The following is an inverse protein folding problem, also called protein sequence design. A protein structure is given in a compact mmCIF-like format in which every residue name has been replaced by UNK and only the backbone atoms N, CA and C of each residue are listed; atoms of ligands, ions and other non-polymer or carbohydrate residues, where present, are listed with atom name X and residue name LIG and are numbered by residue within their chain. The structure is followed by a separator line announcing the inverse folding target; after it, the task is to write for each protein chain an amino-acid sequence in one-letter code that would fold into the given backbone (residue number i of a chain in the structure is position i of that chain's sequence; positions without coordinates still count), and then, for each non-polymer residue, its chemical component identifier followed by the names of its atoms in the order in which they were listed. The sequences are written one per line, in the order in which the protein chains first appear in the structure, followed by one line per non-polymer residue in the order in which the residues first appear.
data_IF_347478845073
#
_entry.id   IF_347478845073
#
_cell.length_a   1.000
_cell.length_b   1.000
_cell.length_c   1.000
_cell.angle_alpha   90.00
_cell.angle_beta   90.00
_cell.angle_gamma   90.00
#
_symmetry.space_group_name_H-M   'P 1'
#
loop_
_entity.id
_entity.type
_entity.pdbx_description
1 polymer ?
#
# COMPACT_ATOMS: atom_id res chain seq x y z
N UNK A 1 -22.39 -42.09 -12.82
CA UNK A 1 -21.64 -41.57 -12.43
C UNK A 1 -21.56 -40.47 -13.26
N UNK A 2 -21.88 -39.30 -12.60
CA UNK A 2 -22.25 -38.09 -12.56
C UNK A 2 -21.06 -37.20 -11.64
N UNK A 3 -19.71 -36.87 -11.58
CA UNK A 3 -19.07 -36.24 -10.70
C UNK A 3 -19.24 -34.68 -11.33
N UNK A 4 -20.46 -34.15 -11.09
CA UNK A 4 -20.34 -32.67 -10.43
C UNK A 4 -19.35 -32.22 -9.61
N UNK A 5 -18.22 -31.54 -10.56
CA UNK A 5 -17.11 -30.65 -10.11
C UNK A 5 -17.92 -29.43 -9.53
N UNK A 6 -17.95 -28.81 -8.32
CA UNK A 6 -17.83 -27.39 -7.60
C UNK A 6 -16.95 -26.93 -7.93
N UNK A 7 -16.93 -25.27 -9.14
CA UNK A 7 -16.16 -24.95 -9.55
C UNK A 7 -16.04 -23.66 -8.25
N UNK A 8 -14.84 -23.86 -7.14
CA UNK A 8 -14.82 -22.82 -6.50
C UNK A 8 -14.31 -21.60 -7.17
N UNK A 9 -15.07 -20.35 -7.26
CA UNK A 9 -14.92 -19.39 -8.04
C UNK A 9 -14.36 -18.69 -6.53
N UNK A 10 -12.64 -18.92 -6.44
CA UNK A 10 -11.78 -17.88 -6.05
C UNK A 10 -11.64 -16.19 -6.36
N UNK A 11 -12.10 -15.53 -5.79
CA UNK A 11 -12.20 -14.11 -6.32
C UNK A 11 -11.27 -14.15 -6.21
N UNK A 12 -10.17 -13.93 -7.60
CA UNK A 12 -8.70 -13.31 -7.78
C UNK A 12 -8.91 -11.74 -7.83
N UNK A 13 -8.67 -11.53 -7.08
CA UNK A 13 -8.66 -9.35 -7.32
C UNK A 13 -7.59 -9.51 -8.64
N UNK A 14 -8.12 -9.45 -9.91
CA UNK A 14 -7.15 -9.20 -10.93
C UNK A 14 -5.85 -8.24 -10.31
N UNK A 15 -5.04 -8.46 -10.77
CA UNK A 15 -3.79 -7.82 -10.29
C UNK A 15 -4.12 -6.94 -10.81
N UNK A 16 -3.52 -5.38 -10.48
CA UNK A 16 -3.85 -4.16 -10.53
C UNK A 16 -2.73 -4.16 -12.18
N UNK A 17 -2.66 -2.61 -12.53
CA UNK A 17 -1.62 -2.52 -13.57
C UNK A 17 -0.62 -1.35 -13.06
N UNK A 18 0.43 -2.76 -12.54
CA UNK A 18 1.81 -1.51 -12.32
C UNK A 18 2.16 -0.75 -12.76
N UNK A 19 2.01 -0.66 -14.36
CA UNK A 19 2.39 0.47 -15.02
C UNK A 19 1.95 1.63 -15.01
N UNK A 20 0.39 1.93 -15.04
CA UNK A 20 -0.73 2.87 -14.50
C UNK A 20 -0.19 3.13 -12.84
N UNK A 21 -0.02 2.46 -12.10
CA UNK A 21 0.24 2.48 -10.73
C UNK A 21 1.32 3.16 -10.25
N UNK A 22 2.62 3.24 -11.07
CA UNK A 22 3.96 4.26 -10.92
C UNK A 22 3.14 5.72 -11.84
N UNK A 23 2.46 5.53 -12.72
CA UNK A 23 1.68 6.68 -12.93
C UNK A 23 1.17 7.62 -11.84
N UNK A 24 0.21 6.86 -11.27
CA UNK A 24 -0.66 7.27 -10.13
C UNK A 24 0.71 7.84 -8.96
N UNK A 25 1.39 6.67 -8.46
CA UNK A 25 2.73 7.02 -7.54
C UNK A 25 2.91 8.37 -7.62
N UNK A 26 3.40 8.67 -9.17
CA UNK A 26 3.97 9.77 -9.44
C UNK A 26 3.25 10.75 -9.06
N UNK A 27 2.25 10.98 -9.40
CA UNK A 27 1.26 12.24 -9.62
C UNK A 27 0.75 12.19 -7.99
N UNK A 28 0.72 11.02 -7.25
CA UNK A 28 -0.34 11.42 -6.20
C UNK A 28 1.19 11.73 -4.68
N UNK A 29 2.29 10.63 -4.92
CA UNK A 29 2.75 10.28 -3.09
C UNK A 29 4.44 10.72 -3.60
N UNK A 30 4.71 10.88 -5.09
CA UNK A 30 6.40 11.08 -4.87
C UNK A 30 6.73 12.73 -4.29
N UNK A 31 5.77 13.90 -4.36
CA UNK A 31 6.14 14.62 -3.72
C UNK A 31 6.65 14.32 -2.22
N UNK A 32 5.87 13.43 -1.67
CA UNK A 32 6.09 13.17 0.03
C UNK A 32 7.28 12.14 0.11
N UNK A 33 7.17 11.05 -0.91
CA UNK A 33 7.84 9.46 -0.51
C UNK A 33 8.60 9.19 -1.53
N UNK A 34 9.77 8.58 -1.27
CA UNK A 34 10.72 8.26 -2.56
C UNK A 34 10.90 6.62 -2.33
N UNK A 35 11.52 6.10 -3.51
CA UNK A 35 11.18 4.33 -3.61
C UNK A 35 12.94 3.81 -3.63
N UNK A 36 13.60 4.92 -3.17
CA UNK A 36 15.38 4.47 -3.09
C UNK A 36 15.73 4.31 -1.33
N UNK A 37 14.82 4.22 -0.97
CA UNK A 37 15.50 4.13 0.39
C UNK A 37 15.69 5.06 2.20
N UNK A 38 15.49 6.45 1.37
CA UNK A 38 16.02 7.52 2.13
C UNK A 38 14.79 8.09 2.44
N UNK A 39 14.73 8.95 3.29
CA UNK A 39 12.78 9.27 3.40
C UNK A 39 12.80 10.81 3.08
N UNK A 40 12.02 11.10 2.85
CA UNK A 40 11.81 12.45 2.22
C UNK A 40 10.41 13.25 3.51
N UNK A 41 9.53 13.90 3.25
CA UNK A 41 8.25 14.38 4.14
C UNK A 41 7.85 13.50 4.62
N UNK A 42 7.32 11.90 3.57
CA UNK A 42 7.18 10.37 4.12
C UNK A 42 8.40 10.04 4.00
N UNK A 43 8.27 8.51 4.97
CA UNK A 43 9.34 7.27 4.45
C UNK A 43 9.52 6.79 3.19
N UNK A 44 10.78 6.20 3.02
CA UNK A 44 10.68 5.32 1.89
C UNK A 44 9.58 4.31 1.84
N UNK A 45 9.31 4.37 0.53
CA UNK A 45 7.92 3.12 0.22
C UNK A 45 8.61 1.56 -0.69
N UNK A 46 9.91 2.19 -0.32
CA UNK A 46 11.45 1.07 -0.84
C UNK A 46 11.18 -0.07 0.15
N UNK A 47 10.15 -1.47 -0.54
CA UNK A 47 9.84 -2.94 0.67
C UNK A 47 8.77 -2.15 1.79
N UNK A 48 7.79 -1.28 1.13
CA UNK A 48 6.54 -1.13 1.99
C UNK A 48 5.92 -2.36 2.33
N UNK A 49 5.71 -3.52 1.04
CA UNK A 49 4.71 -4.51 1.28
C UNK A 49 5.36 -5.37 2.33
N UNK A 50 5.15 -5.97 3.01
CA UNK A 50 5.84 -6.93 3.85
C UNK A 50 6.05 -5.91 5.43
N UNK A 51 6.21 -5.03 5.23
CA UNK A 51 7.16 -4.29 6.49
C UNK A 51 5.67 -3.49 7.46
N UNK A 52 6.07 -3.63 8.81
CA UNK A 52 4.97 -2.83 9.68
C UNK A 52 5.37 -1.83 9.55
N UNK A 53 3.87 -1.57 10.00
CA UNK A 53 3.46 0.25 9.90
C UNK A 53 4.20 0.98 11.12
N UNK A 54 4.85 2.09 10.43
CA UNK A 54 5.62 2.91 11.88
C UNK A 54 6.98 2.55 11.85
N UNK A 55 7.15 1.14 10.94
CA UNK A 55 8.78 1.18 11.53
C UNK A 55 9.91 1.07 10.75
N UNK A 56 9.74 2.18 9.68
CA UNK A 56 11.17 2.25 8.75
C UNK A 56 12.21 3.64 9.69
N UNK A 57 13.57 2.53 9.88
CA UNK A 57 14.19 3.50 10.93
C UNK A 57 14.38 5.29 10.31
N UNK A 58 14.91 5.64 11.88
CA UNK A 58 15.18 7.29 10.99
C UNK A 58 13.88 8.08 10.65
N UNK A 59 13.14 7.35 10.93
CA UNK A 59 11.69 8.28 10.39
C UNK A 59 10.75 9.14 11.74
N UNK A 60 10.66 9.91 11.88
CA UNK A 60 9.69 10.39 13.05
C UNK A 60 8.21 9.89 12.65
N UNK A 61 7.51 8.95 13.46
CA UNK A 61 6.22 8.95 12.55
C UNK A 61 5.34 9.33 13.88
N UNK A 62 4.22 9.63 13.50
CA UNK A 62 3.14 10.21 14.50
C UNK A 62 2.86 8.42 15.31
N UNK A 63 2.80 9.09 16.74
CA UNK A 63 2.43 7.89 17.56
C UNK A 63 1.16 6.97 17.02
N UNK A 64 -0.02 7.35 16.41
CA UNK A 64 -1.02 6.56 15.64
C UNK A 64 -0.72 6.01 14.73
N UNK A 65 0.04 5.90 14.37
CA UNK A 65 1.06 5.40 13.19
C UNK A 65 2.01 4.31 13.89
N UNK A 66 2.77 4.48 14.58
CA UNK A 66 3.40 3.76 15.80
C UNK A 66 2.41 2.37 16.27
N UNK A 67 1.70 2.97 16.84
CA UNK A 67 0.52 1.72 17.38
C UNK A 67 -0.20 1.20 16.54
N UNK A 68 -0.53 1.89 15.64
CA UNK A 68 -1.20 1.28 13.89
C UNK A 68 -0.35 -0.49 13.76
N UNK A 69 -0.97 -1.37 14.48
CA UNK A 69 -0.38 -3.26 14.98
C UNK A 69 -0.51 -3.75 13.42
N UNK A 70 -0.32 -3.22 12.18
CA UNK A 70 -0.45 -3.77 10.73
C UNK A 70 0.99 -4.19 10.18
N UNK A 71 0.90 -5.13 9.61
CA UNK A 71 1.88 -5.58 8.60
C UNK A 71 1.34 -5.26 7.21
N UNK A 72 1.85 -4.10 6.17
CA UNK A 72 1.10 -3.37 5.03
C UNK A 72 1.17 -4.97 3.93
N UNK A 73 -0.31 -5.52 3.86
CA UNK A 73 -0.12 -5.97 2.71
C UNK A 73 -1.32 -5.49 1.83
N UNK A 74 -1.80 -6.48 0.92
CA UNK A 74 -2.57 -5.55 -0.30
C UNK A 74 -4.08 -4.71 0.28
N UNK A 75 -4.36 -5.49 1.31
CA UNK A 75 -5.88 -4.99 1.78
C UNK A 75 -5.40 -4.04 3.49
N UNK A 76 -4.30 -4.10 3.72
CA UNK A 76 -3.94 -2.87 4.78
C UNK A 76 -3.40 -2.00 4.04
N UNK A 77 -3.10 -2.14 2.71
CA UNK A 77 -3.27 -1.30 2.03
C UNK A 77 -4.08 -0.02 1.21
N UNK A 78 -5.26 -1.46 0.73
CA UNK A 78 -5.84 -0.60 0.31
C UNK A 78 -7.10 0.15 0.83
N UNK A 79 -7.13 -1.18 2.83
CA UNK A 79 -7.81 -0.43 3.18
C UNK A 79 -7.18 1.47 4.16
N UNK A 80 -6.44 1.52 3.76
CA UNK A 80 -5.26 2.71 4.21
C UNK A 80 -5.67 3.98 3.33
N UNK A 81 -5.05 3.41 2.27
CA UNK A 81 -5.75 4.32 0.53
C UNK A 81 -7.15 4.93 0.51
N UNK A 82 -8.34 3.99 1.11
CA UNK A 82 -9.21 4.61 0.66
C UNK A 82 -9.54 5.73 1.69
N UNK A 83 -8.81 5.76 3.15
CA UNK A 83 -8.96 7.14 3.74
C UNK A 83 -8.01 6.95 4.85
N UNK A 84 -6.92 7.49 4.80
CA UNK A 84 -5.94 7.67 5.75
C UNK A 84 -6.58 7.94 7.23
N UNK A 85 -7.07 8.66 7.00
CA UNK A 85 -7.77 9.45 8.51
C UNK A 85 -8.70 8.73 9.41
N UNK A 86 -9.40 8.37 8.22
CA UNK A 86 -10.39 6.92 9.02
C UNK A 86 -9.63 5.88 9.68
N UNK A 87 -8.50 5.08 8.89
CA UNK A 87 -7.76 3.66 8.91
C UNK A 87 -6.97 4.08 10.13
N UNK A 88 -6.00 5.02 10.22
CA UNK A 88 -5.66 6.19 11.29
C UNK A 88 -6.00 7.20 11.84
N UNK A 89 -6.49 7.37 12.79
CA UNK A 89 -6.80 8.58 13.43
C UNK A 89 -5.77 9.06 13.87
N UNK A 90 -4.64 10.37 13.58
CA UNK A 90 -3.93 10.70 14.07
C UNK A 90 -2.50 10.25 12.93
N UNK A 91 -2.76 10.33 11.88
CA UNK A 91 -2.13 9.82 10.99
C UNK A 91 -2.06 11.43 10.22
N UNK A 92 -0.80 11.64 9.62
CA UNK A 92 -0.40 13.02 9.08
C UNK A 92 -0.92 12.97 7.73
N UNK A 93 -0.82 11.56 6.79
CA UNK A 93 -1.20 11.43 5.60
C UNK A 93 -2.02 11.85 4.70
N UNK A 94 -2.56 12.69 3.97
CA UNK A 94 -3.75 13.37 4.02
C UNK A 94 -4.26 12.11 2.48
N UNK A 95 -3.57 11.59 1.52
CA UNK A 95 -3.65 11.31 0.46
C UNK A 95 -4.88 9.99 0.25
N UNK A 96 -5.75 9.58 -0.12
CA UNK A 96 -6.76 8.96 -0.43
C UNK A 96 -7.07 8.62 -2.06
N UNK A 97 -7.10 7.86 -2.09
CA UNK A 97 -7.31 7.33 -3.57
C UNK A 97 -8.84 6.55 -4.07
N UNK A 98 -10.27 7.05 -3.48
CA UNK A 98 -11.23 6.93 -3.76
C UNK A 98 -11.32 5.51 -4.62
N UNK A 99 -10.85 5.77 -6.11
CA UNK A 99 -11.09 4.55 -6.60
C UNK A 99 -10.72 3.15 -6.47
N UNK A 100 -11.27 2.23 -6.63
CA UNK A 100 -10.42 1.28 -5.76
C UNK A 100 -9.51 0.35 -6.43
N UNK A 101 -9.99 0.43 -8.69
CA UNK A 101 -9.26 0.05 -9.36
C UNK A 101 -7.68 1.23 -9.10
N UNK A 102 -7.61 2.24 -8.57
CA UNK A 102 -6.27 3.49 -8.95
C UNK A 102 -5.83 2.52 -7.65
N UNK A 103 -6.37 1.99 -6.65
CA UNK A 103 -5.78 1.75 -5.53
C UNK A 103 -4.76 0.32 -5.59
N UNK A 104 -6.01 -0.64 -6.75
CA UNK A 104 -5.48 -1.84 -6.75
C UNK A 104 -3.90 -1.43 -7.91
N UNK A 105 -3.86 -0.78 -8.85
CA UNK A 105 -2.67 -0.14 -9.41
C UNK A 105 -1.36 0.29 -8.87
N UNK A 106 -1.86 1.18 -7.99
CA UNK A 106 -0.43 1.75 -7.00
C UNK A 106 -0.36 0.33 -6.27
N UNK A 107 -1.08 -0.20 -5.81
CA UNK A 107 -0.35 -1.41 -4.43
C UNK A 107 0.37 -2.37 -5.76
N UNK A 108 -0.09 -2.56 -6.89
CA UNK A 108 0.62 -3.36 -7.78
C UNK A 108 2.24 -2.80 -7.72
N UNK A 109 1.94 -1.50 -7.72
CA UNK A 109 3.45 -0.46 -7.95
C UNK A 109 4.14 -1.14 -7.27
N UNK A 110 3.84 -0.77 -5.66
CA UNK A 110 4.19 -0.70 -4.57
C UNK A 110 4.56 -2.49 -4.48
N UNK A 111 4.40 -3.29 -4.73
CA UNK A 111 4.48 -4.68 -4.79
C UNK A 111 6.13 -4.77 -5.62
N UNK A 112 6.18 -4.26 -6.48
CA UNK A 112 7.09 -4.20 -7.46
C UNK A 112 8.14 -3.12 -6.90
N UNK A 113 8.53 -2.94 -5.52
CA UNK A 113 9.71 -2.19 -4.84
C UNK A 113 10.08 -3.05 -4.10
N UNK A 114 10.11 -4.38 -4.06
CA UNK A 114 10.39 -5.44 -3.04
C UNK A 114 11.56 -4.53 -2.82
N UNK A 115 12.06 -5.04 -1.90
CA UNK A 115 13.63 -5.02 -1.63
C UNK A 115 14.17 -6.76 -1.73
N UNK A 116 14.67 -6.97 -2.86
CA UNK A 116 15.07 -8.72 -2.96
C UNK A 116 15.71 -9.14 -1.96
N UNK A 117 14.63 -10.19 -1.77
CA UNK A 117 15.26 -11.81 -1.16
C UNK A 117 16.99 -11.19 -1.31
#
# INVERSE_FOLDING_TARGET
MTLTAIACAGSALAAGDAGHGRELFTAQCSACHTTNGSPLVGPSLMGVVGRHAGSLAGVNYTQALKSYDVVWDAASLDTFLTSPFAAVPGTTMPISIPSASDRADVIAYLQTLSTGQ
#
